data_IF_762677712130
#
_entry.id   IF_762677712130
#
_cell.length_a   1.000
_cell.length_b   1.000
_cell.length_c   1.000
_cell.angle_alpha   90.00
_cell.angle_beta   90.00
_cell.angle_gamma   90.00
#
_symmetry.space_group_name_H-M   'P 1'
#
loop_
_entity.id
_entity.type
_entity.pdbx_description
1 polymer ?
#
# COMPACT_ATOMS: atom_id res chain seq x y z
N UNK A 1 14.44 10.05 -17.42
CA UNK A 1 14.43 8.43 -16.79
C UNK A 1 13.75 8.21 -15.67
N UNK A 2 13.03 6.93 -16.09
CA UNK A 2 12.35 6.21 -15.11
C UNK A 2 13.05 5.05 -13.25
N UNK A 3 12.28 4.96 -12.49
CA UNK A 3 12.70 3.59 -11.51
C UNK A 3 11.38 3.41 -11.15
N UNK A 4 11.94 1.78 -10.86
CA UNK A 4 11.37 0.69 -9.89
C UNK A 4 11.61 0.28 -8.79
N UNK A 5 11.45 0.57 -8.09
CA UNK A 5 12.05 -0.08 -6.36
C UNK A 5 11.21 -1.23 -5.99
N UNK A 6 11.92 -2.55 -6.29
CA UNK A 6 11.10 -3.88 -5.81
C UNK A 6 11.21 -4.14 -4.76
N UNK A 7 10.65 -4.00 -3.49
CA UNK A 7 10.82 -4.56 -2.39
C UNK A 7 9.68 -5.87 -2.48
N UNK A 8 10.68 -7.44 -1.89
CA UNK A 8 10.25 -8.71 -1.24
C UNK A 8 9.79 -8.68 -0.02
N UNK A 9 8.65 -8.04 -0.02
CA UNK A 9 7.89 -8.19 0.99
C UNK A 9 6.16 -8.19 0.99
N UNK A 10 6.30 -8.96 0.82
CA UNK A 10 5.28 -9.96 0.15
C UNK A 10 3.79 -10.29 1.42
N UNK A 11 2.76 -9.67 0.94
CA UNK A 11 1.91 -9.85 2.34
C UNK A 11 2.18 -8.96 3.21
N UNK A 12 2.23 -7.43 2.86
CA UNK A 12 2.79 -6.65 3.95
C UNK A 12 3.72 -7.21 5.19
N UNK A 13 4.76 -7.96 4.47
CA UNK A 13 6.23 -8.50 5.02
C UNK A 13 5.26 -9.98 5.96
N UNK A 14 4.05 -10.07 5.98
CA UNK A 14 3.76 -11.73 6.32
C UNK A 14 3.62 -13.01 6.16
N UNK A 15 4.50 -12.68 4.37
CA UNK A 15 4.73 -13.37 3.40
C UNK A 15 3.59 -14.38 3.28
N UNK A 16 4.04 -14.75 1.82
CA UNK A 16 2.75 -15.54 1.41
C UNK A 16 1.91 -16.61 1.78
N UNK A 17 2.20 -17.36 2.73
CA UNK A 17 1.34 -18.41 3.27
C UNK A 17 0.19 -18.31 3.78
N UNK A 18 0.53 -16.94 4.50
CA UNK A 18 -0.11 -16.10 5.64
C UNK A 18 -1.13 -15.11 5.27
N UNK A 19 -0.62 -14.63 3.54
CA UNK A 19 -1.28 -14.03 2.90
C UNK A 19 -2.60 -14.48 2.15
N UNK A 20 -2.33 -15.67 1.62
CA UNK A 20 -3.41 -17.08 1.50
C UNK A 20 -4.16 -17.15 2.74
N UNK A 21 -3.95 -17.41 3.91
CA UNK A 21 -4.77 -17.52 4.72
C UNK A 21 -5.52 -16.31 5.14
N UNK A 22 -5.07 -14.96 5.27
CA UNK A 22 -5.90 -13.87 5.17
C UNK A 22 -7.19 -14.01 4.27
N UNK A 23 -6.82 -14.23 3.02
CA UNK A 23 -7.15 -13.91 1.92
C UNK A 23 -8.69 -15.51 2.09
N UNK A 24 -8.50 -16.07 2.34
CA UNK A 24 -9.23 -17.18 2.89
C UNK A 24 -10.51 -16.87 3.56
N UNK A 25 -9.65 -16.30 5.00
CA UNK A 25 -10.28 -16.14 5.87
C UNK A 25 -11.55 -14.51 5.73
N UNK A 26 -11.23 -13.77 4.67
CA UNK A 26 -11.47 -12.92 4.32
C UNK A 26 -13.49 -13.11 2.97
N UNK A 27 -13.06 -14.16 2.58
CA UNK A 27 -14.02 -14.92 1.27
C UNK A 27 -14.98 -15.46 2.39
N UNK A 28 -14.53 -16.08 3.35
CA UNK A 28 -15.27 -17.29 3.93
C UNK A 28 -15.78 -16.69 5.57
N UNK A 29 -15.79 -14.91 5.77
CA UNK A 29 -16.74 -15.00 6.90
C UNK A 29 -17.75 -14.39 6.73
N UNK A 30 -18.85 -14.71 7.76
CA UNK A 30 -20.14 -14.08 7.52
C UNK A 30 -20.07 -12.83 7.23
N UNK A 31 -21.23 -12.38 6.09
CA UNK A 31 -21.02 -11.26 5.64
C UNK A 31 -20.39 -10.85 4.73
N UNK A 32 -19.53 -11.76 3.96
CA UNK A 32 -18.82 -11.54 2.81
C UNK A 32 -17.79 -10.56 2.81
N UNK A 33 -16.88 -10.30 1.77
CA UNK A 33 -15.36 -9.53 2.18
C UNK A 33 -16.09 -8.04 2.15
N UNK A 34 -15.68 -7.47 3.10
CA UNK A 34 -16.06 -5.56 3.31
C UNK A 34 -14.93 -5.04 3.61
N UNK A 35 -14.71 -3.69 3.10
CA UNK A 35 -13.85 -2.60 3.38
C UNK A 35 -13.63 -2.62 5.05
N UNK A 36 -14.55 -2.60 5.71
CA UNK A 36 -14.60 -2.08 7.25
C UNK A 36 -13.58 -3.18 8.34
N UNK A 37 -14.16 -4.16 7.59
CA UNK A 37 -13.29 -6.05 8.21
C UNK A 37 -11.61 -6.41 7.15
N UNK A 38 -11.65 -5.02 6.71
CA UNK A 38 -10.23 -5.91 5.97
C UNK A 38 -8.85 -6.06 6.67
N UNK A 39 -9.03 -5.06 7.61
CA UNK A 39 -7.53 -4.97 7.74
C UNK A 39 -7.77 -5.57 9.46
N UNK A 40 -8.44 -5.48 10.11
CA UNK A 40 -9.37 -6.49 11.53
C UNK A 40 -8.69 -7.83 10.97
N UNK A 41 -9.70 -8.39 10.06
CA UNK A 41 -9.23 -9.85 9.69
C UNK A 41 -7.92 -10.29 8.99
N UNK A 42 -7.05 -9.36 8.38
CA UNK A 42 -5.48 -9.21 8.56
C UNK A 42 -5.16 -9.73 9.80
N UNK A 43 -5.51 -9.04 10.89
CA UNK A 43 -4.85 -9.10 12.40
C UNK A 43 -5.26 -9.89 13.13
N UNK A 44 -6.57 -10.39 12.93
CA UNK A 44 -7.36 -11.84 13.50
C UNK A 44 -6.64 -13.19 13.05
N UNK A 45 -5.61 -13.13 11.92
CA UNK A 45 -4.80 -14.48 11.29
C UNK A 45 -3.93 -14.44 11.44
N UNK A 46 -3.10 -13.19 11.30
CA UNK A 46 -1.73 -13.18 11.27
C UNK A 46 -1.05 -11.60 12.86
N UNK A 47 -1.91 -11.82 13.73
CA UNK A 47 -1.62 -10.80 14.90
C UNK A 47 -1.31 -9.36 14.64
N UNK A 48 -1.31 -8.96 13.66
CA UNK A 48 -1.06 -7.71 13.47
C UNK A 48 -1.11 -7.43 11.53
N UNK A 49 -1.49 -5.69 11.02
CA UNK A 49 -1.98 -5.36 9.92
C UNK A 49 -0.96 -5.35 9.20
N UNK A 50 0.46 -5.15 9.54
CA UNK A 50 1.37 -4.42 8.49
C UNK A 50 2.44 -4.76 9.36
N UNK A 51 3.49 -5.90 9.19
CA UNK A 51 5.05 -5.69 9.65
C UNK A 51 5.68 -5.26 8.95
N UNK A 52 5.73 -4.62 7.70
CA UNK A 52 6.77 -3.48 6.99
C UNK A 52 7.05 -2.44 7.70
N UNK A 53 8.71 -2.19 7.77
CA UNK A 53 9.23 -0.79 7.83
C UNK A 53 9.32 -0.14 6.49
N UNK A 54 8.39 1.24 6.19
CA UNK A 54 8.35 1.96 4.95
C UNK A 54 8.91 2.89 5.70
N UNK A 55 9.49 3.50 6.54
CA UNK A 55 10.47 4.52 6.86
C UNK A 55 11.77 4.34 5.98
N UNK A 56 12.48 2.62 5.97
CA UNK A 56 13.78 2.47 5.05
C UNK A 56 13.55 2.24 3.36
N UNK A 57 12.15 2.73 3.06
CA UNK A 57 11.34 2.92 1.86
C UNK A 57 12.70 3.65 0.88
N UNK A 58 13.38 4.87 1.54
CA UNK A 58 14.10 6.03 1.13
C UNK A 58 15.56 5.51 0.88
N UNK A 59 15.83 4.92 1.53
CA UNK A 59 17.09 4.30 1.32
C UNK A 59 17.93 4.09 0.01
N UNK A 60 16.99 2.79 -0.84
CA UNK A 60 17.27 3.04 -2.77
C UNK A 60 17.54 4.25 -3.46
N UNK A 61 15.95 5.03 -3.34
CA UNK A 61 16.28 6.20 -3.45
C UNK A 61 17.45 7.11 -2.95
N UNK A 62 17.57 7.17 -2.11
CA UNK A 62 19.09 7.92 -1.61
C UNK A 62 19.89 7.53 -1.89
N UNK A 63 20.38 5.84 -2.26
CA UNK A 63 22.19 5.34 -2.58
C UNK A 63 22.01 5.76 -4.08
N UNK A 64 20.73 5.72 -5.11
CA UNK A 64 20.62 6.41 -6.24
C UNK A 64 21.12 7.94 -6.75
N UNK A 65 20.99 8.34 -5.10
CA UNK A 65 21.30 10.31 -5.53
C UNK A 65 19.98 10.75 -5.74
N UNK A 66 18.44 10.23 -5.66
CA UNK A 66 17.29 10.44 -5.93
C UNK A 66 16.92 11.95 -5.01
N UNK A 67 16.85 12.96 -5.42
CA UNK A 67 16.83 14.45 -4.64
C UNK A 67 15.14 15.03 -4.96
N UNK A 68 14.41 14.56 -6.04
CA UNK A 68 13.10 15.23 -6.72
C UNK A 68 12.49 14.16 -7.07
N UNK A 69 11.00 13.76 -7.14
CA UNK A 69 10.30 12.94 -8.30
C UNK A 69 9.09 13.75 -8.73
N UNK A 70 9.34 14.30 -9.91
CA UNK A 70 8.07 14.56 -10.42
C UNK A 70 6.79 13.78 -10.71
N UNK A 71 6.98 12.77 -10.62
CA UNK A 71 5.64 11.82 -10.67
C UNK A 71 6.03 10.20 -9.70
N UNK A 72 5.58 10.51 -8.18
CA UNK A 72 5.71 9.49 -7.68
C UNK A 72 4.12 8.19 -8.01
N UNK A 73 4.40 7.44 -8.75
CA UNK A 73 3.32 6.47 -9.02
C UNK A 73 2.81 5.58 -7.49
N UNK A 74 2.33 5.91 -6.62
CA UNK A 74 2.12 4.96 -5.41
C UNK A 74 0.55 5.93 -4.60
N UNK A 75 -0.10 5.44 -5.12
CA UNK A 75 -1.52 5.59 -3.28
C UNK A 75 -1.31 5.50 -1.70
N UNK A 76 -0.10 4.78 -1.31
CA UNK A 76 0.55 4.64 0.08
C UNK A 76 0.60 5.66 0.66
N UNK A 77 0.34 5.74 1.61
CA UNK A 77 0.50 7.25 2.31
C UNK A 77 1.88 7.55 3.07
N UNK A 78 2.41 6.40 3.84
CA UNK A 78 2.90 5.81 4.77
C UNK A 78 4.14 5.79 3.39
N UNK A 79 4.45 5.56 2.46
CA UNK A 79 5.41 5.19 1.35
C UNK A 79 5.96 6.95 1.06
N UNK A 80 4.70 7.86 0.85
CA UNK A 80 5.08 9.10 0.67
C UNK A 80 5.54 9.81 1.66
N UNK A 81 4.96 9.67 2.89
CA UNK A 81 5.69 10.29 4.19
C UNK A 81 6.68 10.20 4.05
N UNK A 82 7.51 8.97 4.01
CA UNK A 82 9.12 8.42 4.43
C UNK A 82 9.73 8.65 3.27
N UNK A 83 9.48 8.98 1.94
CA UNK A 83 9.99 9.49 1.06
C UNK A 83 9.96 11.26 1.40
N UNK A 84 9.04 11.90 1.93
CA UNK A 84 9.22 13.54 1.58
C UNK A 84 9.84 13.43 3.12
N UNK A 85 9.85 12.86 4.13
CA UNK A 85 10.35 12.91 6.01
C UNK A 85 11.89 12.72 5.59
N UNK A 86 12.39 12.19 4.32
CA UNK A 86 13.53 11.65 4.00
C UNK A 86 14.38 12.53 3.73
N UNK A 87 13.37 13.77 3.01
CA UNK A 87 14.09 14.87 2.47
C UNK A 87 14.16 15.12 0.74
N UNK A 88 13.48 14.02 -0.22
CA UNK A 88 12.81 13.76 -1.31
C UNK A 88 11.62 14.76 -1.61
N UNK A 89 12.17 15.25 -2.23
CA UNK A 89 11.17 16.22 -3.04
C UNK A 89 9.89 15.16 -3.98
N UNK A 90 8.76 15.40 -3.73
CA UNK A 90 7.53 15.09 -4.45
C UNK A 90 6.92 15.96 -4.94
N UNK A 91 6.84 16.21 -6.55
CA UNK A 91 6.01 17.12 -7.18
C UNK A 91 4.82 16.57 -7.82
N UNK A 92 3.92 15.51 -8.01
CA UNK A 92 3.04 15.15 -8.01
C UNK A 92 3.07 13.41 -8.06
N UNK A 93 2.13 13.27 -6.96
CA UNK A 93 1.66 11.76 -6.82
C UNK A 93 0.72 11.52 -7.77
N UNK A 94 0.65 10.19 -8.13
CA UNK A 94 0.03 9.80 -9.25
C UNK A 94 -0.67 8.28 -9.27
N UNK A 95 -1.97 8.45 -9.10
CA UNK A 95 -2.58 7.28 -8.76
C UNK A 95 -3.21 6.26 -9.77
N UNK A 96 -3.74 5.30 -9.73
CA UNK A 96 -3.80 4.09 -10.58
C UNK A 96 -5.03 4.18 -11.31
N UNK A 97 -5.18 4.60 -12.24
CA UNK A 97 -6.50 4.64 -12.78
C UNK A 97 -7.54 3.44 -12.61
N UNK A 98 -8.76 4.11 -12.56
CA UNK A 98 -9.99 3.50 -12.13
C UNK A 98 -10.31 2.17 -13.08
N UNK A 99 -9.94 2.36 -14.50
CA UNK A 99 -10.00 1.63 -15.61
C UNK A 99 -8.90 0.15 -15.20
N UNK A 100 -7.98 0.11 -14.82
CA UNK A 100 -7.12 -0.60 -14.52
C UNK A 100 -7.25 -1.42 -13.08
N UNK A 101 -8.04 -0.57 -12.07
CA UNK A 101 -8.11 -1.33 -10.98
C UNK A 101 -9.33 -3.21 -11.51
N UNK A 102 -8.92 -3.95 -10.87
CA UNK A 102 -9.47 -5.47 -11.07
C UNK A 102 -11.18 -5.03 -10.33
N UNK A 103 -12.06 -5.39 -10.65
CA UNK A 103 -13.42 -5.66 -10.21
C UNK A 103 -13.21 -6.42 -8.71
N UNK A 104 -12.37 -7.36 -8.66
CA UNK A 104 -12.18 -7.80 -6.79
C UNK A 104 -11.49 -7.11 -6.00
N UNK A 105 -10.28 -6.19 -6.56
CA UNK A 105 -9.75 -5.45 -5.76
C UNK A 105 -10.78 -4.23 -4.80
N UNK A 106 -12.17 -4.23 -5.16
CA UNK A 106 -12.05 -2.68 -5.35
C UNK A 106 -11.95 -2.58 -3.65
N UNK A 107 -13.00 -3.97 -3.01
CA UNK A 107 -12.72 -3.75 -1.51
C UNK A 107 -11.64 -3.71 -0.38
N UNK A 108 -10.26 -4.18 -1.09
CA UNK A 108 -8.96 -3.92 -0.85
C UNK A 108 -8.79 -2.10 -1.07
N UNK A 109 -9.37 -1.50 -2.48
CA UNK A 109 -8.80 -0.33 -2.55
C UNK A 109 -9.43 0.68 -1.86
N UNK A 110 -10.68 0.30 -1.38
CA UNK A 110 -11.99 0.89 -0.56
C UNK A 110 -11.21 0.73 1.15
N UNK A 111 -10.61 0.03 1.23
CA UNK A 111 -10.16 -0.11 3.07
C UNK A 111 -8.90 0.43 2.80
N UNK A 112 -8.33 0.54 2.25
CA UNK A 112 -7.09 1.57 1.98
C UNK A 112 -7.20 2.71 1.85
N UNK A 113 -8.39 3.34 1.21
CA UNK A 113 -8.75 4.61 1.10
C UNK A 113 -9.01 4.93 2.38
N UNK A 114 -10.07 4.57 3.51
CA UNK A 114 -10.61 4.56 4.13
C UNK A 114 -9.25 5.16 5.36
N UNK A 115 -8.30 4.09 5.04
CA UNK A 115 -7.12 4.13 6.18
C UNK A 115 -6.27 5.23 5.53
N UNK A 116 -6.55 6.26 4.36
CA UNK A 116 -5.83 7.23 4.22
C UNK A 116 -4.99 6.81 3.03
N UNK A 117 -5.23 6.49 1.90
CA UNK A 117 -4.47 6.19 0.59
C UNK A 117 -4.79 7.37 -0.31
N UNK A 118 -3.45 8.05 -1.17
CA UNK A 118 -4.05 8.72 -1.57
C UNK A 118 -5.40 9.10 -2.68
N UNK A 119 -6.11 9.84 -2.77
CA UNK A 119 -7.40 9.80 -3.70
C UNK A 119 -7.39 11.46 -4.41
N UNK A 120 -7.36 11.61 -5.41
CA UNK A 120 -7.50 13.42 -6.14
C UNK A 120 -8.88 14.04 -5.54
N UNK A 121 -9.47 13.08 -4.50
CA UNK A 121 -10.75 13.62 -4.17
C UNK A 121 -10.23 14.65 -3.06
N UNK A 122 -10.04 16.16 -3.32
CA UNK A 122 -10.46 16.95 -2.17
C UNK A 122 -11.91 16.57 -1.69
N UNK A 123 -11.81 16.20 -0.12
CA UNK A 123 -13.09 16.97 1.08
C UNK A 123 -13.89 18.12 0.46
#
# INVERSE_FOLDING_TARGET
>A
VGLIVYFRKEGRGLGEVTKFLVYNARKRQPGGDTAEQYFARTECVAGVQDVRFQELMPDVLHWLGVRKIHRLVSMSKAKYEAIVKSGIEVAQRVRIPEALVPPDAQVEIDAKTAAGYFTDRLE
#
